data_IF_923519810102
#
_entry.id   IF_923519810102
#
_cell.length_a   1.000
_cell.length_b   1.000
_cell.length_c   1.000
_cell.angle_alpha   90.00
_cell.angle_beta   90.00
_cell.angle_gamma   90.00
#
_symmetry.space_group_name_H-M   'P 1'
#
loop_
_entity.id
_entity.type
_entity.pdbx_description
1 polymer ?
#
# COMPACT_ATOMS: atom_id res chain seq x y z
N UNK A 1 2.27 6.16 14.11
CA UNK A 1 2.29 4.60 14.16
C UNK A 1 1.87 4.11 13.06
N UNK A 2 2.88 3.09 12.07
CA UNK A 2 2.44 2.40 11.21
C UNK A 2 1.40 2.23 11.16
N UNK A 3 0.92 2.08 9.64
CA UNK A 3 -0.27 1.72 9.17
C UNK A 3 -0.47 0.04 9.10
N UNK A 4 -0.79 -0.83 10.31
CA UNK A 4 -0.84 -1.58 10.39
C UNK A 4 -2.48 -1.79 10.08
N UNK A 5 -2.47 -2.36 8.82
CA UNK A 5 -3.65 -3.00 7.83
C UNK A 5 -4.38 -4.02 8.29
N UNK A 6 -3.29 -5.23 9.35
CA UNK A 6 -4.13 -6.14 9.65
C UNK A 6 -4.02 -6.07 11.41
N UNK A 7 -4.45 -5.78 12.08
CA UNK A 7 -4.34 -6.11 13.53
C UNK A 7 -3.26 -7.04 13.81
N UNK A 8 -1.94 -6.52 14.82
CA UNK A 8 -1.19 -7.60 15.22
C UNK A 8 -1.60 -8.37 15.80
N UNK A 9 -2.31 -8.16 16.73
CA UNK A 9 -2.84 -8.81 17.93
C UNK A 9 -3.57 -10.13 17.75
N UNK A 10 -4.46 -10.54 16.79
CA UNK A 10 -5.76 -10.88 16.18
C UNK A 10 -5.35 -11.74 14.93
N UNK A 11 -4.13 -11.39 14.59
CA UNK A 11 -3.57 -12.10 12.99
C UNK A 11 -2.24 -12.72 13.15
N UNK A 12 -2.05 -12.85 14.44
CA UNK A 12 -0.40 -13.71 14.47
C UNK A 12 -0.39 -14.76 13.74
N UNK A 13 0.65 -14.64 12.81
CA UNK A 13 1.04 -16.04 11.93
C UNK A 13 -0.11 -16.19 10.77
N UNK A 14 -1.20 -15.84 10.99
CA UNK A 14 -2.28 -16.56 9.89
C UNK A 14 -3.21 -15.46 9.68
N UNK A 15 -2.90 -14.15 8.71
CA UNK A 15 -3.67 -13.31 8.22
C UNK A 15 -5.08 -13.77 7.97
N UNK A 16 -5.95 -12.44 7.80
CA UNK A 16 -7.75 -12.36 7.38
C UNK A 16 -7.03 -12.79 5.39
N UNK A 17 -6.63 -12.40 5.11
CA UNK A 17 -5.90 -12.81 3.97
C UNK A 17 -5.69 -13.99 3.51
N UNK A 18 -4.48 -14.46 4.34
CA UNK A 18 -4.30 -15.95 4.03
C UNK A 18 -4.71 -16.74 4.77
N UNK A 19 -6.12 -16.73 5.41
CA UNK A 19 -6.81 -17.24 5.63
C UNK A 19 -8.26 -17.94 4.81
N UNK A 20 -8.42 -16.42 4.29
CA UNK A 20 -9.27 -16.02 2.94
C UNK A 20 -8.77 -17.11 2.06
N UNK A 21 -7.14 -16.91 1.53
CA UNK A 21 -6.39 -17.39 0.28
C UNK A 21 -6.65 -19.08 0.83
N UNK A 22 -6.63 -19.80 1.54
CA UNK A 22 -6.79 -20.95 1.91
C UNK A 22 -4.92 -21.62 1.82
N UNK A 23 -4.35 -20.55 2.56
CA UNK A 23 -2.90 -20.81 2.28
C UNK A 23 -2.40 -21.94 3.47
N UNK A 24 -3.22 -22.39 4.18
CA UNK A 24 -2.68 -23.17 5.37
C UNK A 24 -4.24 -24.14 5.46
N UNK A 25 -4.06 -25.44 6.09
CA UNK A 25 -5.50 -25.89 6.77
C UNK A 25 -5.57 -25.60 7.86
N UNK A 26 -6.58 -25.17 8.56
CA UNK A 26 -7.44 -24.67 9.47
C UNK A 26 -8.23 -26.23 10.07
N UNK A 27 -8.01 -26.62 11.61
CA UNK A 27 -8.97 -27.80 12.14
C UNK A 27 -10.27 -26.91 12.48
N UNK A 28 -11.32 -27.74 12.38
CA UNK A 28 -12.78 -27.56 13.25
C UNK A 28 -12.11 -26.55 15.05
N UNK A 29 -13.10 -25.80 14.95
CA UNK A 29 -12.98 -25.27 16.37
C UNK A 29 -11.83 -24.12 16.33
N UNK A 30 -11.09 -23.68 15.55
CA UNK A 30 -10.22 -22.21 15.18
C UNK A 30 -10.64 -21.28 14.33
N UNK A 31 -10.43 -20.14 15.56
CA UNK A 31 -11.56 -19.00 15.02
C UNK A 31 -11.18 -18.71 12.97
N UNK A 32 -10.28 -19.40 12.73
CA UNK A 32 -9.89 -18.85 11.37
C UNK A 32 -10.61 -19.89 10.37
N UNK A 33 -11.09 -20.97 10.95
CA UNK A 33 -11.77 -22.16 10.21
C UNK A 33 -12.64 -21.81 9.70
N UNK A 34 -13.90 -20.85 9.94
CA UNK A 34 -15.05 -20.46 9.16
C UNK A 34 -14.64 -19.08 7.91
N UNK A 35 -13.15 -18.64 8.28
CA UNK A 35 -12.62 -17.87 7.68
C UNK A 35 -12.27 -18.60 5.95
N UNK A 36 -10.96 -20.17 6.45
CA UNK A 36 -10.93 -20.86 5.25
C UNK A 36 -11.82 -21.55 4.43
N UNK A 37 -13.16 -21.82 4.99
CA UNK A 37 -14.38 -22.29 4.24
C UNK A 37 -15.35 -21.33 3.75
N UNK A 38 -14.97 -20.33 3.65
CA UNK A 38 -15.85 -18.68 3.47
C UNK A 38 -16.86 -18.89 4.08
N UNK A 39 -17.02 -18.97 5.52
CA UNK A 39 -18.68 -18.63 5.84
C UNK A 39 -18.79 -17.38 6.48
N UNK A 40 -19.47 -16.99 5.86
CA UNK A 40 -19.62 -15.17 6.06
C UNK A 40 -20.92 -15.26 6.95
N UNK A 41 -21.56 -16.30 7.39
CA UNK A 41 -22.70 -16.15 8.22
C UNK A 41 -22.36 -15.78 9.66
N UNK A 42 -21.01 -16.38 9.75
CA UNK A 42 -21.07 -16.86 11.38
C UNK A 42 -20.13 -14.97 11.64
N UNK A 43 -20.19 -15.13 13.33
CA UNK A 43 -19.35 -13.59 13.54
C UNK A 43 -17.84 -13.76 13.69
N UNK A 44 -16.91 -15.23 13.79
CA UNK A 44 -15.76 -15.17 13.72
C UNK A 44 -15.58 -14.48 11.75
N UNK A 45 -16.41 -14.91 11.03
CA UNK A 45 -15.99 -13.99 10.09
C UNK A 45 -16.17 -12.56 9.83
N UNK A 46 -17.56 -12.08 10.35
CA UNK A 46 -17.94 -11.02 10.12
C UNK A 46 -17.57 -9.62 10.81
N UNK A 47 -16.93 -9.98 12.32
CA UNK A 47 -16.43 -9.29 12.87
C UNK A 47 -14.75 -8.57 12.31
N UNK A 48 -13.92 -9.28 12.41
CA UNK A 48 -12.44 -8.97 12.04
C UNK A 48 -12.96 -8.56 10.36
N UNK A 49 -13.52 -8.72 8.98
CA UNK A 49 -13.94 -8.23 8.18
C UNK A 49 -14.15 -6.98 8.01
N UNK A 50 -15.46 -6.68 9.12
CA UNK A 50 -16.02 -4.78 9.27
C UNK A 50 -14.73 -4.50 10.19
N UNK A 51 -14.54 -4.59 10.74
CA UNK A 51 -12.82 -4.34 11.57
C UNK A 51 -11.69 -3.56 10.87
N UNK A 52 -11.57 -4.61 10.02
CA UNK A 52 -10.50 -4.44 8.83
C UNK A 52 -11.27 -3.23 7.65
N UNK A 53 -12.59 -3.64 7.29
CA UNK A 53 -13.24 -2.39 6.83
C UNK A 53 -13.31 -0.87 7.43
N UNK A 54 -13.54 -0.74 8.08
CA UNK A 54 -13.49 0.35 8.86
C UNK A 54 -12.24 1.06 9.36
N UNK A 55 -11.03 0.21 9.46
CA UNK A 55 -9.57 0.54 9.45
C UNK A 55 -9.31 1.08 8.20
N UNK A 56 -9.66 0.65 6.88
CA UNK A 56 -9.64 1.29 5.66
C UNK A 56 -9.69 2.90 5.66
N UNK A 57 -11.21 2.49 5.73
CA UNK A 57 -11.66 4.04 6.08
C UNK A 57 -11.35 4.97 6.98
N UNK A 58 -10.72 4.94 7.89
CA UNK A 58 -10.27 5.25 8.73
C UNK A 58 -9.05 6.67 8.17
N UNK A 59 -8.06 5.16 7.54
CA UNK A 59 -7.07 5.70 7.01
C UNK A 59 -6.67 6.62 6.06
N UNK A 60 -8.15 6.36 5.43
CA UNK A 60 -8.36 7.15 3.82
C UNK A 60 -8.75 8.78 4.81
N UNK A 61 -9.75 8.97 5.34
CA UNK A 61 -9.61 9.61 6.35
C UNK A 61 -9.01 10.29 6.60
N UNK A 62 -7.97 9.60 7.43
CA UNK A 62 -7.21 10.44 8.25
C UNK A 62 -5.93 11.27 6.93
N UNK A 63 -5.30 10.35 5.99
CA UNK A 63 -4.88 10.93 4.51
C UNK A 63 -6.11 12.27 4.17
N UNK A 64 -6.85 12.00 3.99
CA UNK A 64 -8.07 13.38 3.63
C UNK A 64 -7.36 14.63 4.57
N UNK A 65 -7.61 14.35 5.91
CA UNK A 65 -7.54 15.15 7.02
C UNK A 65 -5.86 15.87 6.49
N UNK A 66 -5.08 15.42 6.51
CA UNK A 66 -3.25 15.76 6.67
C UNK A 66 -3.28 16.25 5.11
N UNK A 67 -4.17 16.25 4.19
CA UNK A 67 -3.78 16.59 2.43
C UNK A 67 -4.81 17.77 2.83
N UNK A 68 -6.01 18.09 2.97
CA UNK A 68 -6.65 19.16 3.38
C UNK A 68 -5.87 20.00 4.40
N UNK A 69 -5.28 19.76 4.93
CA UNK A 69 -4.54 20.44 6.54
C UNK A 69 -3.36 21.19 6.25
N UNK A 70 -2.71 20.21 5.28
CA UNK A 70 -1.13 21.28 4.31
C UNK A 70 -1.93 21.83 3.14
N UNK A 71 -2.98 21.70 2.31
CA UNK A 71 -3.12 22.56 1.56
C UNK A 71 -3.47 24.13 2.25
N UNK A 72 -4.44 23.98 2.85
CA UNK A 72 -4.72 25.02 3.77
C UNK A 72 -3.73 25.88 4.42
N UNK A 73 -2.30 25.28 4.63
CA UNK A 73 -1.63 26.19 5.28
C UNK A 73 -0.26 26.27 4.35
N UNK A 74 -0.42 25.85 3.07
CA UNK A 74 0.50 25.42 1.80
C UNK A 74 1.43 25.98 1.85
N UNK A 75 1.56 28.08 2.09
CA UNK A 75 2.36 28.98 2.38
C UNK A 75 3.37 29.39 3.77
N UNK A 76 3.10 28.14 4.68
CA UNK A 76 3.97 27.83 5.92
C UNK A 76 4.78 26.58 5.70
N UNK A 77 4.53 25.96 4.77
CA UNK A 77 5.38 24.61 4.58
C UNK A 77 6.16 24.65 3.40
N UNK A 78 7.19 24.26 3.52
CA UNK A 78 8.69 24.35 2.52
C UNK A 78 7.85 23.22 1.36
N UNK A 79 8.38 23.51 0.00
CA UNK A 79 8.06 22.28 -0.96
C UNK A 79 8.38 20.90 -0.72
N UNK A 80 9.28 21.17 -0.31
CA UNK A 80 10.36 19.39 -0.20
C UNK A 80 8.76 18.94 1.05
N UNK A 81 8.54 19.61 2.44
CA UNK A 81 7.90 18.77 2.87
C UNK A 81 6.63 18.68 2.63
N UNK A 82 6.16 19.47 1.63
CA UNK A 82 4.60 19.40 1.06
C UNK A 82 4.42 18.27 0.05
N UNK A 83 5.87 18.32 -1.21
CA UNK A 83 5.62 17.09 -1.56
C UNK A 83 6.26 16.05 -1.18
N UNK A 84 7.20 15.83 -0.31
CA UNK A 84 6.88 14.42 0.24
C UNK A 84 5.76 14.06 1.09
N UNK A 85 5.44 14.80 2.01
CA UNK A 85 4.31 14.40 2.79
C UNK A 85 2.78 14.31 2.38
N UNK A 86 2.64 15.22 1.10
CA UNK A 86 1.13 14.80 0.30
C UNK A 86 1.04 14.16 -0.48
N UNK A 87 3.05 13.48 -0.80
CA UNK A 87 2.64 12.77 -1.93
C UNK A 87 2.70 11.28 -1.25
N UNK A 88 2.98 11.19 0.32
CA UNK A 88 2.63 9.96 0.86
C UNK A 88 1.20 9.83 1.22
N UNK A 89 0.76 11.15 1.62
CA UNK A 89 -0.63 10.50 1.77
C UNK A 89 -1.76 10.06 0.83
N UNK A 90 -1.24 11.05 -0.74
CA UNK A 90 -2.21 10.17 -1.80
C UNK A 90 -2.03 8.57 -2.22
N UNK A 91 -0.49 8.23 -2.18
CA UNK A 91 -0.09 7.18 -1.89
C UNK A 91 -0.92 6.14 -0.94
N UNK A 92 -0.52 6.67 0.46
CA UNK A 92 -1.28 5.98 1.38
C UNK A 92 -2.60 5.02 1.06
N UNK A 93 -3.66 6.43 0.63
CA UNK A 93 -5.02 6.45 0.24
C UNK A 93 -5.53 5.71 -1.05
N UNK A 94 -4.57 5.90 -1.85
CA UNK A 94 -5.14 5.17 -3.00
C UNK A 94 -4.39 3.67 -2.82
N UNK A 95 -3.09 3.15 -1.98
CA UNK A 95 -3.42 2.08 -1.17
C UNK A 95 -4.33 1.32 -0.47
N UNK A 96 -4.93 2.15 0.28
CA UNK A 96 -6.33 1.65 1.28
C UNK A 96 -7.29 1.38 0.15
N UNK A 97 -7.35 2.28 -0.90
CA UNK A 97 -8.63 2.15 -1.49
C UNK A 97 -8.42 0.70 -2.84
N UNK A 98 -7.32 0.90 -2.80
CA UNK A 98 -6.52 -0.47 -3.84
C UNK A 98 -6.77 -1.65 -3.12
N UNK A 99 -6.79 -2.01 -1.87
CA UNK A 99 -6.95 -3.03 -1.10
C UNK A 99 -8.19 -3.17 -0.72
N UNK A 100 -9.33 -2.24 -0.25
CA UNK A 100 -10.34 -2.44 -0.60
C UNK A 100 -11.11 -2.43 -1.64
N UNK A 101 -11.37 -2.04 -2.84
CA UNK A 101 -11.85 -3.07 -3.82
C UNK A 101 -11.20 -4.12 -4.27
N UNK A 102 -10.30 -4.54 -4.11
CA UNK A 102 -9.61 -6.57 -4.35
C UNK A 102 -10.67 -7.23 -3.08
N UNK A 103 -10.59 -6.45 -2.15
CA UNK A 103 -11.23 -7.26 -0.83
C UNK A 103 -13.20 -7.33 -0.74
N UNK A 104 -13.50 -6.49 -0.97
CA UNK A 104 -14.87 -6.43 -1.02
C UNK A 104 -15.17 -5.79 -2.36
N UNK A 105 -15.00 -5.54 -3.75
CA UNK A 105 -15.29 -5.42 -4.66
C UNK A 105 -15.51 -6.34 -5.39
N UNK A 106 -16.04 -6.57 -6.86
CA UNK A 106 -15.64 -7.48 -7.92
C UNK A 106 -14.14 -8.02 -8.40
N UNK A 107 -14.27 -8.85 -9.10
CA UNK A 107 -13.03 -9.50 -9.44
C UNK A 107 -13.54 -8.88 -10.86
N UNK A 108 -11.97 -8.34 -11.52
CA UNK A 108 -12.17 -7.26 -12.59
C UNK A 108 -13.02 -8.29 -14.02
N UNK A 109 -12.55 -9.69 -13.94
CA UNK A 109 -13.37 -10.39 -14.89
C UNK A 109 -15.01 -10.54 -14.80
N UNK A 110 -15.18 -10.23 -13.70
CA UNK A 110 -16.86 -10.36 -12.88
C UNK A 110 -17.56 -8.92 -12.94
N UNK A 111 -17.29 -7.95 -13.74
CA UNK A 111 -17.65 -6.47 -13.80
C UNK A 111 -19.28 -6.19 -14.25
N UNK A 112 -19.78 -6.01 -13.76
CA UNK A 112 -21.13 -5.64 -14.72
C UNK A 112 -21.31 -3.75 -15.02
N UNK A 113 -21.51 -4.11 -16.57
CA UNK A 113 -21.46 -2.46 -16.67
C UNK A 113 -22.27 -1.79 -16.20
N UNK A 114 -22.03 -0.20 -15.50
CA UNK A 114 -23.23 0.31 -15.06
C UNK A 114 -23.28 0.02 -13.43
N UNK A 115 -22.62 -0.99 -12.94
CA UNK A 115 -23.06 -1.20 -11.67
C UNK A 115 -22.00 -0.24 -10.69
N UNK A 116 -22.78 -0.31 -9.36
CA UNK A 116 -21.60 0.67 -8.61
C UNK A 116 -21.46 -0.02 -7.64
N UNK A 117 -20.01 -0.08 -7.02
CA UNK A 117 -19.34 -0.81 -6.16
C UNK A 117 -19.09 -0.80 -4.83
N UNK A 118 -18.34 0.10 -4.98
CA UNK A 118 -17.67 1.07 -3.29
C UNK A 118 -17.26 2.76 -3.60
N UNK A 119 -17.81 3.79 -2.82
CA UNK A 119 -17.02 4.92 -2.72
C UNK A 119 -15.82 4.96 -2.71
N UNK A 120 -15.22 5.57 -3.81
CA UNK A 120 -13.73 6.49 -3.35
C UNK A 120 -13.71 7.70 -3.03
N UNK A 121 -13.33 7.71 -1.85
CA UNK A 121 -13.01 9.02 -0.82
C UNK A 121 -12.19 9.91 -0.61
N UNK A 122 -12.17 10.65 -1.28
CA UNK A 122 -11.02 11.93 -1.22
C UNK A 122 -11.07 13.46 -0.41
N UNK A 123 -12.14 13.40 0.05
CA UNK A 123 -12.72 14.03 1.16
C UNK A 123 -13.52 13.83 2.25
N UNK A 124 -13.11 14.58 3.80
CA UNK A 124 -14.13 14.28 4.83
C UNK A 124 -15.61 14.68 4.51
N UNK A 125 -16.80 14.16 5.03
CA UNK A 125 -17.86 14.43 5.34
C UNK A 125 -19.03 13.93 5.63
N UNK A 126 -19.67 14.10 6.43
CA UNK A 126 -20.94 13.97 7.20
C UNK A 126 -21.76 13.94 6.18
N UNK A 127 -21.79 13.86 4.89
CA UNK A 127 -23.00 13.85 4.21
C UNK A 127 -22.24 11.53 3.65
N UNK A 128 -23.36 11.14 3.00
CA UNK A 128 -23.11 9.96 2.79
C UNK A 128 -22.26 9.61 1.20
N UNK A 129 -21.20 9.08 1.25
CA UNK A 129 -20.44 8.86 0.10
C UNK A 129 -21.65 8.23 -1.00
N UNK A 130 -21.33 8.63 -2.18
CA UNK A 130 -21.60 8.11 -3.27
C UNK A 130 -21.18 6.72 -4.26
N UNK A 131 -21.51 5.63 -4.20
CA UNK A 131 -20.66 4.48 -4.72
C UNK A 131 -20.47 4.56 -6.46
N UNK A 132 -19.31 4.52 -6.78
CA UNK A 132 -19.09 4.45 -8.20
C UNK A 132 -19.37 2.94 -9.32
N UNK A 133 -19.01 3.59 -10.11
CA UNK A 133 -18.66 2.47 -11.13
C UNK A 133 -17.68 1.98 -11.04
N UNK A 134 -16.94 0.86 -11.38
CA UNK A 134 -15.07 -0.09 -11.02
C UNK A 134 -14.53 0.82 -12.14
N UNK A 135 -14.80 1.37 -13.03
CA UNK A 135 -13.68 1.81 -13.73
C UNK A 135 -13.76 3.39 -13.31
N UNK A 136 -14.86 3.74 -12.83
CA UNK A 136 -14.92 5.46 -12.00
C UNK A 136 -13.51 5.35 -10.56
N UNK A 137 -13.84 4.02 -10.47
CA UNK A 137 -13.01 3.37 -8.71
C UNK A 137 -11.37 3.80 -9.66
N UNK A 138 -11.25 3.25 -10.82
CA UNK A 138 -9.99 2.52 -10.62
C UNK A 138 -9.26 4.13 -11.10
N UNK A 139 -10.02 4.87 -12.15
CA UNK A 139 -9.41 5.86 -12.62
C UNK A 139 -9.32 7.46 -11.28
N UNK A 140 -10.20 7.46 -10.51
CA UNK A 140 -9.86 8.03 -9.10
C UNK A 140 -8.50 7.51 -8.23
N UNK A 141 -8.39 6.33 -8.55
CA UNK A 141 -7.43 5.28 -8.01
C UNK A 141 -6.02 5.59 -8.32
N UNK A 142 -5.53 5.82 -9.67
CA UNK A 142 -4.77 6.32 -10.64
C UNK A 142 -4.30 7.45 -10.54
N UNK A 143 -5.38 8.48 -10.06
CA UNK A 143 -5.27 9.72 -10.26
C UNK A 143 -4.34 10.10 -8.92
N UNK A 144 -4.80 9.39 -7.78
CA UNK A 144 -4.02 9.96 -6.46
C UNK A 144 -2.65 9.04 -6.71
N UNK A 145 -2.52 8.08 -7.15
CA UNK A 145 -0.83 7.50 -7.72
C UNK A 145 -0.03 8.26 -8.33
N UNK A 146 -0.72 8.80 -9.71
CA UNK A 146 -0.21 10.08 -10.19
C UNK A 146 0.20 11.28 -9.59
N UNK A 147 -0.66 11.29 -8.96
CA UNK A 147 -0.11 12.81 -7.79
C UNK A 147 1.07 12.16 -6.64
N UNK A 148 0.79 11.05 -6.17
CA UNK A 148 1.36 10.92 -5.51
C UNK A 148 3.39 10.81 -6.34
N UNK A 149 3.33 10.06 -7.68
CA UNK A 149 4.48 9.51 -8.42
C UNK A 149 5.35 11.33 -8.73
N UNK A 150 4.18 12.31 -8.94
CA UNK A 150 4.93 13.67 -9.44
C UNK A 150 5.19 14.34 -8.15
N UNK A 151 4.74 13.85 -6.77
CA UNK A 151 5.21 15.05 -5.74
C UNK A 151 6.27 14.56 -5.31
N UNK A 152 6.25 13.04 -4.87
CA UNK A 152 7.58 12.05 -4.32
C UNK A 152 8.77 12.26 -5.60
N UNK A 153 8.37 12.52 -6.73
CA UNK A 153 9.21 12.20 -7.96
C UNK A 153 10.64 13.55 -7.81
N UNK A 154 9.96 14.84 -7.45
CA UNK A 154 10.58 16.26 -6.87
C UNK A 154 11.43 16.15 -5.57
N UNK A 155 11.07 15.60 -4.65
CA UNK A 155 11.49 16.03 -3.73
C UNK A 155 12.10 14.40 -2.53
N UNK A 156 11.55 13.08 -3.33
CA UNK A 156 12.05 12.22 -2.22
C UNK A 156 13.59 12.21 -2.43
N UNK A 157 14.19 12.10 -1.40
CA UNK A 157 15.53 11.66 -0.78
C UNK A 157 16.47 10.40 -1.67
N UNK A 158 15.14 9.33 -1.43
CA UNK A 158 15.66 8.42 -2.07
C UNK A 158 15.61 7.89 -3.35
N UNK A 159 15.49 8.84 -4.18
CA UNK A 159 16.09 9.26 -5.83
C UNK A 159 17.73 9.29 -5.88
N UNK A 160 18.22 9.79 -4.51
CA UNK A 160 19.86 10.47 -4.77
C UNK A 160 20.34 10.42 -3.80
N UNK A 161 20.14 8.76 -3.40
CA UNK A 161 20.19 8.13 -2.19
C UNK A 161 20.56 6.45 -2.28
N UNK A 162 21.95 5.40 -1.29
CA UNK A 162 21.62 4.49 -1.59
C UNK A 162 20.23 4.21 -0.89
N UNK A 163 19.75 2.95 -1.53
CA UNK A 163 18.70 2.51 -0.83
C UNK A 163 18.82 2.11 0.68
N UNK A 164 19.71 1.46 0.84
CA UNK A 164 20.12 1.15 2.18
C UNK A 164 21.05 2.00 3.12
N UNK A 165 20.85 3.41 2.96
CA UNK A 165 21.70 4.51 3.47
C UNK A 165 20.59 4.42 4.83
N UNK A 166 21.93 4.35 6.32
CA UNK A 166 21.20 4.61 7.29
C UNK A 166 20.90 5.83 7.89
N UNK A 167 21.64 6.72 7.06
CA UNK A 167 21.56 8.05 7.70
C UNK A 167 20.58 8.49 8.97
N UNK A 168 21.14 8.58 10.32
CA UNK A 168 20.84 9.50 11.19
C UNK A 168 20.73 10.96 11.63
N UNK A 169 20.64 11.62 10.37
CA UNK A 169 20.15 13.11 10.26
C UNK A 169 19.26 13.71 11.01
N UNK A 170 19.23 14.61 12.01
CA UNK A 170 17.71 15.52 12.24
C UNK A 170 16.82 15.94 11.56
N UNK A 171 16.54 14.81 10.03
CA UNK A 171 15.99 15.70 9.38
C UNK A 171 14.69 14.89 9.44
N UNK A 172 13.23 15.18 9.05
CA UNK A 172 11.79 14.48 8.59
C UNK A 172 12.46 13.35 8.18
N UNK A 173 13.18 12.72 7.25
CA UNK A 173 13.72 12.15 6.20
C UNK A 173 14.23 10.55 6.53
N UNK A 174 14.32 10.72 7.73
CA UNK A 174 14.83 9.21 8.15
C UNK A 174 13.89 8.21 7.78
N UNK A 175 14.00 7.00 7.68
CA UNK A 175 13.76 6.03 7.42
C UNK A 175 13.00 5.76 5.92
N UNK A 176 13.15 6.25 4.84
CA UNK A 176 12.27 6.27 3.57
C UNK A 176 12.10 4.72 3.15
N UNK A 177 12.93 3.76 3.43
CA UNK A 177 12.62 2.46 3.51
C UNK A 177 10.83 1.68 3.82
N UNK A 178 11.06 2.19 5.48
CA UNK A 178 10.10 2.20 6.27
C UNK A 178 8.68 3.02 6.02
N UNK A 179 8.69 3.83 4.82
CA UNK A 179 7.81 4.27 4.69
C UNK A 179 7.35 4.40 2.83
N UNK A 180 6.15 5.14 2.75
CA UNK A 180 5.48 4.41 1.40
C UNK A 180 6.58 5.68 0.52
N UNK A 181 7.30 5.25 -0.18
CA UNK A 181 8.68 6.05 -0.74
C UNK A 181 8.03 6.24 -2.62
N UNK A 182 8.81 6.82 -3.03
CA UNK A 182 8.75 7.01 -4.87
C UNK A 182 8.42 5.57 -5.72
N UNK A 183 9.74 4.95 -5.10
CA UNK A 183 9.87 3.41 -5.72
C UNK A 183 8.62 2.36 -5.44
N UNK A 184 7.79 2.79 -4.09
CA UNK A 184 6.68 1.79 -3.70
C UNK A 184 5.85 2.77 -4.20
N UNK A 185 5.67 3.54 -4.71
CA UNK A 185 4.51 3.92 -5.38
C UNK A 185 4.28 3.55 -7.11
N UNK A 186 5.68 3.69 -7.80
CA UNK A 186 6.00 2.83 -8.93
C UNK A 186 5.67 1.34 -8.75
N UNK A 187 5.88 0.91 -7.81
CA UNK A 187 5.88 -0.88 -7.39
C UNK A 187 3.88 -0.76 -6.96
N UNK A 188 3.74 -0.02 -6.80
CA UNK A 188 1.59 -0.12 -6.46
C UNK A 188 1.18 0.33 -7.79
N UNK A 189 1.24 1.13 -8.63
CA UNK A 189 0.91 0.99 -9.95
C UNK A 189 1.32 0.06 -10.57
N UNK A 190 2.14 -0.51 -10.46
CA UNK A 190 2.81 -1.81 -11.68
C UNK A 190 1.81 -3.00 -11.13
N UNK A 191 1.18 -3.05 -9.89
CA UNK A 191 0.04 -3.91 -9.11
C UNK A 191 -1.37 -3.24 -9.81
N UNK A 192 -1.76 -1.50 -9.68
CA UNK A 192 -2.52 -1.69 -9.80
C UNK A 192 -3.09 -1.79 -11.45
N UNK A 193 -2.23 -1.76 -12.33
CA UNK A 193 -2.52 -1.69 -13.51
C UNK A 193 -2.47 -3.15 -14.06
N UNK A 194 -1.24 -4.01 -13.46
CA UNK A 194 -1.77 -5.36 -13.44
C UNK A 194 -3.48 -5.82 -12.95
N UNK A 195 -3.55 -5.66 -11.74
CA UNK A 195 -5.17 -5.99 -11.43
C UNK A 195 -6.36 -5.45 -12.24
N UNK A 196 -6.05 -4.02 -12.75
CA UNK A 196 -6.98 -3.68 -13.90
C UNK A 196 -7.22 -3.93 -15.23
N UNK A 197 -5.87 -4.83 -15.79
CA UNK A 197 -5.53 -5.79 -16.99
C UNK A 197 -4.79 -4.65 -17.79
N UNK A 198 -4.35 -3.77 -17.38
CA UNK A 198 -3.25 -3.02 -18.74
C UNK A 198 -1.67 -3.50 -18.09
N UNK A 199 -1.75 -4.31 -18.92
CA UNK A 199 -0.72 -5.23 -18.23
C UNK A 199 0.99 -4.37 -19.37
N UNK A 200 0.48 -3.23 -19.92
CA UNK A 200 1.41 -2.37 -20.55
C UNK A 200 2.18 -1.49 -19.92
N UNK A 201 1.50 -0.71 -19.32
CA UNK A 201 1.63 0.14 -18.22
C UNK A 201 2.47 -0.76 -16.88
N UNK A 202 1.47 -1.62 -16.45
CA UNK A 202 2.24 -2.82 -14.99
C UNK A 202 3.80 -3.26 -15.36
N UNK A 203 3.70 -3.26 -17.11
CA UNK A 203 5.13 -4.05 -17.46
C UNK A 203 6.52 -2.56 -17.30
N UNK A 204 5.91 -1.21 -17.89
CA UNK A 204 6.41 -0.04 -18.05
C UNK A 204 6.66 0.10 -16.24
N UNK A 205 5.87 0.31 -15.51
CA UNK A 205 6.10 1.00 -13.82
C UNK A 205 7.19 -0.18 -13.50
N UNK A 206 6.80 -1.85 -13.75
CA UNK A 206 7.52 -2.80 -12.98
C UNK A 206 9.65 -2.52 -13.24
N UNK A 207 9.31 -2.15 -14.81
CA UNK A 207 10.85 -2.06 -15.36
C UNK A 207 11.64 -0.90 -14.86
N UNK A 208 11.24 0.58 -14.56
CA UNK A 208 11.30 1.95 -13.61
C UNK A 208 11.84 0.91 -12.10
N UNK A 209 11.20 0.43 -11.50
CA UNK A 209 11.86 0.10 -10.04
C UNK A 209 13.03 -0.85 -10.56
N UNK A 210 12.85 -2.23 -11.12
CA UNK A 210 14.21 -3.11 -11.56
C UNK A 210 15.02 -2.40 -12.06
N UNK A 211 14.90 -1.29 -12.96
CA UNK A 211 16.17 -0.46 -13.29
C UNK A 211 17.01 0.63 -12.60
N UNK A 212 16.39 0.30 -11.52
CA UNK A 212 16.34 1.80 -10.88
C UNK A 212 17.99 1.35 -9.99
N UNK A 213 18.34 2.58 -10.55
CA UNK A 213 20.17 2.43 -10.00
C UNK A 213 20.52 3.73 -8.95
N UNK A 214 21.35 3.19 -8.37
CA UNK A 214 21.93 4.31 -6.87
C UNK A 214 23.23 5.18 -7.65
N UNK A 215 23.18 6.19 -7.02
CA UNK A 215 24.24 7.70 -7.35
C UNK A 215 25.52 6.42 -7.91
N UNK A 216 26.08 5.68 -7.11
CA UNK A 216 27.44 4.65 -7.63
C UNK A 216 27.28 3.89 -8.57
N UNK A 217 25.76 4.17 -9.72
CA UNK A 217 25.60 3.05 -10.83
C UNK A 217 25.83 1.87 -10.41
N UNK A 218 25.43 1.58 -9.42
CA UNK A 218 24.85 -0.29 -8.74
C UNK A 218 23.32 -0.19 -8.36
N UNK A 219 22.83 -1.55 -8.83
CA UNK A 219 21.24 -1.70 -8.48
C UNK A 219 20.60 -1.14 -7.44
N UNK A 220 19.66 -0.23 -7.06
CA UNK A 220 18.88 0.33 -6.14
C UNK A 220 17.95 -0.77 -5.40
N UNK A 221 17.64 -2.10 -6.34
CA UNK A 221 17.15 -3.11 -5.96
C UNK A 221 17.52 -4.44 -6.08
N UNK A 222 17.84 -4.80 -5.61
CA UNK A 222 18.46 -6.61 -5.82
C UNK A 222 17.42 -8.04 -5.10
N UNK A 223 17.91 -8.70 -6.32
CA UNK A 223 17.12 -10.06 -5.57
C UNK A 223 17.72 -10.29 -4.34
N UNK A 224 17.44 -10.89 -3.26
CA UNK A 224 18.42 -11.35 -1.93
C UNK A 224 19.30 -12.88 -2.37
N UNK A 225 20.66 -12.76 -1.86
CA UNK A 225 21.67 -13.07 -2.66
C UNK A 225 22.02 -13.70 -1.02
N UNK A 226 21.79 -15.31 -0.59
CA UNK A 226 22.47 -16.29 0.41
C UNK A 226 23.34 -16.03 0.96
N UNK A 227 24.19 -15.71 0.45
CA UNK A 227 26.11 -15.40 0.37
C UNK A 227 26.25 -13.96 1.60
N UNK A 228 25.02 -12.82 0.88
CA UNK A 228 25.56 -11.64 1.36
C UNK A 228 23.82 -10.99 2.39
N UNK A 229 23.11 -12.20 2.57
CA UNK A 229 21.60 -11.67 3.82
C UNK A 229 21.75 -12.99 4.11
N UNK A 230 22.22 -13.75 4.33
CA UNK A 230 22.65 -15.27 5.54
C UNK A 230 24.09 -15.88 5.52
N UNK A 231 25.15 -14.71 6.25
CA UNK A 231 26.44 -15.31 5.66
C UNK A 231 27.06 -16.22 6.89
N UNK A 232 26.22 -16.41 7.86
CA UNK A 232 26.58 -17.10 9.13
C UNK A 232 25.28 -18.73 8.74
N UNK A 233 24.30 -18.42 7.44
CA UNK A 233 23.78 -19.69 7.38
C UNK A 233 22.26 -19.56 8.49
N UNK A 234 22.37 -18.24 9.34
CA UNK A 234 21.17 -18.24 10.37
C UNK A 234 20.17 -17.89 9.49
N UNK A 235 19.08 -17.97 9.62
CA UNK A 235 17.58 -17.05 9.20
C UNK A 235 17.23 -16.19 10.34
N UNK A 236 17.85 -15.27 10.91
CA UNK A 236 18.28 -14.38 11.46
C UNK A 236 16.94 -12.98 11.45
N UNK A 237 16.17 -12.86 10.25
CA UNK A 237 15.62 -12.36 10.09
C UNK A 237 15.09 -12.45 8.44
N UNK A 238 13.42 -13.43 8.22
CA UNK A 238 13.15 -13.89 7.63
C UNK A 238 12.74 -13.22 6.64
N UNK A 239 13.30 -11.39 6.24
CA UNK A 239 11.98 -10.61 5.43
C UNK A 239 13.69 -9.92 4.74
N UNK A 240 13.44 -10.59 3.08
CA UNK A 240 14.41 -10.44 2.13
C UNK A 240 14.41 -8.71 2.04
N UNK A 241 14.80 -8.34 2.87
CA UNK A 241 15.11 -6.59 3.02
C UNK A 241 15.47 -5.97 1.63
N UNK A 242 16.20 -6.67 0.94
CA UNK A 242 16.61 -5.94 0.18
C UNK A 242 15.97 -5.97 -1.27
N UNK A 243 15.31 -6.72 -1.32
CA UNK A 243 14.25 -6.79 -1.93
C UNK A 243 12.60 -5.74 -1.94
N UNK A 244 12.62 -5.59 -0.85
CA UNK A 244 11.53 -4.79 -0.21
C UNK A 244 11.17 -3.05 -1.03
N UNK A 245 10.72 -2.83 -1.58
CA UNK A 245 10.45 -1.16 -1.90
C UNK A 245 9.58 -0.30 -1.24
N UNK A 246 9.66 -0.61 0.24
CA UNK A 246 8.98 -0.44 1.19
C UNK A 246 8.56 -1.12 1.85
N UNK A 247 8.68 -1.32 3.85
CA UNK A 247 8.28 -2.48 4.76
C UNK A 247 7.96 -1.56 5.92
N UNK A 248 6.82 -1.99 6.30
CA UNK A 248 5.99 -1.59 8.15
C UNK A 248 6.97 -2.52 8.60
N UNK A 249 7.82 -1.76 9.91
CA UNK A 249 8.33 -2.37 11.15
C UNK A 249 7.19 -2.23 12.38
#
# INVERSE_FOLDING_TARGET
RGILYYPAGEMGGGGLVESLACSWSVSEGNKEYDLGNHDYTTENVKSPLNTTFKGFYNIIATMNDLIQGVESNREKISDEVYNVGVGEAHALRALAHFDLIRLWGPMPSKINAGETYLPYVTVNSSERYEYVTYDKYMELLFEDLNRAEELLGKSDVILNQPFESTETTNSIWPYRKSRLNYYGVLGLQARAHLWYGDTEEALRYARLVKEAINPDGSKKFRLTNEADDFPDGSWTDGTSYSEHLFGTK
#
